data_IF_575100109367
#
_entry.id   IF_575100109367
#
_cell.length_a   1.000
_cell.length_b   1.000
_cell.length_c   1.000
_cell.angle_alpha   90.00
_cell.angle_beta   90.00
_cell.angle_gamma   90.00
#
_symmetry.space_group_name_H-M   'P 1'
#
loop_
_entity.id
_entity.type
_entity.pdbx_description
1 polymer ?
#
# COMPACT_ATOMS: atom_id res chain seq x y z
N UNK A 1 -5.72 21.45 10.76
CA UNK A 1 -4.33 20.91 11.23
C UNK A 1 -3.95 19.61 10.38
N UNK A 2 -3.15 19.12 10.32
CA UNK A 2 -2.81 17.83 9.62
C UNK A 2 -2.27 16.94 10.87
N UNK A 3 -3.01 15.96 10.91
CA UNK A 3 -2.92 15.33 12.36
C UNK A 3 -1.87 14.45 12.04
N UNK A 4 -0.92 14.53 13.43
CA UNK A 4 0.18 13.28 13.47
C UNK A 4 -0.25 12.18 12.93
N UNK A 5 0.52 11.36 11.87
CA UNK A 5 0.45 10.26 11.35
C UNK A 5 1.32 8.98 12.05
N UNK A 6 -0.04 8.24 12.80
CA UNK A 6 0.64 7.01 12.81
C UNK A 6 -0.14 6.12 12.48
N UNK A 7 0.64 4.31 12.31
CA UNK A 7 -0.56 3.63 11.24
C UNK A 7 -1.60 3.07 11.92
N UNK A 8 -1.21 2.79 12.78
CA UNK A 8 -2.27 2.40 13.93
C UNK A 8 -3.81 3.52 13.81
N UNK A 9 -3.75 4.63 13.74
CA UNK A 9 -4.71 5.61 13.42
C UNK A 9 -5.07 5.41 12.16
N UNK A 10 -4.16 5.28 11.00
CA UNK A 10 -4.49 4.52 9.67
C UNK A 10 -5.26 3.89 9.22
N UNK A 11 -4.90 2.72 10.00
CA UNK A 11 -6.04 1.41 9.44
C UNK A 11 -7.31 1.84 10.51
N UNK A 12 -7.40 2.36 11.55
CA UNK A 12 -8.51 2.69 12.22
C UNK A 12 -9.46 3.78 11.63
N UNK A 13 -8.97 4.69 10.46
CA UNK A 13 -9.61 5.56 10.10
C UNK A 13 -10.30 5.21 8.71
N UNK A 14 -9.04 4.28 8.24
CA UNK A 14 -9.81 3.31 7.08
C UNK A 14 -10.84 2.39 7.31
N UNK A 15 -11.06 2.06 8.29
CA UNK A 15 -12.12 1.01 8.84
C UNK A 15 -13.25 2.15 8.72
N UNK A 16 -13.15 2.82 9.82
CA UNK A 16 -14.04 3.71 10.45
C UNK A 16 -15.06 4.18 8.87
N UNK A 17 -14.03 4.57 7.70
CA UNK A 17 -14.62 5.17 6.27
C UNK A 17 -14.88 4.18 5.54
N UNK A 18 -14.72 2.41 5.59
CA UNK A 18 -15.12 1.75 4.95
C UNK A 18 -16.49 1.11 5.23
N UNK A 19 -16.20 1.40 6.79
CA UNK A 19 -17.80 0.50 7.42
C UNK A 19 -18.72 1.35 7.20
N UNK A 20 -18.58 3.15 7.28
CA UNK A 20 -19.30 3.72 6.83
C UNK A 20 -20.19 4.25 5.19
N UNK A 21 -19.25 3.20 4.58
CA UNK A 21 -19.48 3.60 3.21
C UNK A 21 -19.82 2.14 2.15
N UNK A 22 -20.46 1.23 3.54
CA UNK A 22 -20.97 -0.26 2.59
C UNK A 22 -20.26 -1.19 3.19
N UNK A 23 -18.99 -1.30 4.14
CA UNK A 23 -18.23 -2.10 4.42
C UNK A 23 -17.22 -2.85 3.37
N UNK A 24 -16.41 -3.87 3.71
CA UNK A 24 -15.60 -4.23 2.59
C UNK A 24 -15.82 -5.12 2.21
N UNK A 25 -15.48 -5.25 0.60
CA UNK A 25 -15.53 -5.93 -0.58
C UNK A 25 -14.88 -7.75 -0.16
N UNK A 26 -15.42 -8.65 -0.88
CA UNK A 26 -15.39 -9.84 -0.36
C UNK A 26 -13.64 -9.83 -1.08
N UNK A 27 -12.60 -10.97 -0.52
CA UNK A 27 -11.23 -10.66 0.16
C UNK A 27 -10.84 -10.99 -0.93
N UNK A 28 -11.35 -11.84 -2.02
CA UNK A 28 -10.48 -12.16 -3.36
C UNK A 28 -10.68 -10.37 -4.26
N UNK A 29 -11.49 -9.94 -4.32
CA UNK A 29 -12.00 -8.34 -4.79
C UNK A 29 -11.01 -7.55 -4.44
N UNK A 30 -10.52 -7.33 -2.76
CA UNK A 30 -9.64 -6.91 -2.47
C UNK A 30 -8.40 -7.32 -3.13
N UNK A 31 -8.16 -8.26 -3.03
CA UNK A 31 -6.76 -8.82 -3.90
C UNK A 31 -6.86 -8.48 -5.14
N UNK A 32 -7.85 -8.44 -5.84
CA UNK A 32 -7.47 -8.27 -7.21
C UNK A 32 -7.65 -6.48 -7.00
N UNK A 33 -7.84 -5.76 -6.38
CA UNK A 33 -7.43 -4.76 -6.09
C UNK A 33 -6.05 -4.18 -6.03
N UNK A 34 -5.28 -4.94 -5.02
CA UNK A 34 -4.05 -4.37 -4.59
C UNK A 34 -3.34 -5.33 -6.08
N UNK A 35 -3.60 -6.20 -6.51
CA UNK A 35 -3.05 -6.57 -7.98
C UNK A 35 -2.83 -5.44 -8.97
N UNK A 36 -4.35 -4.75 -9.72
CA UNK A 36 -4.12 -3.52 -10.34
C UNK A 36 -3.41 -2.33 -9.91
N UNK A 37 -3.49 -2.49 -8.34
CA UNK A 37 -2.35 -1.07 -8.12
C UNK A 37 -1.35 -0.98 -8.41
N UNK A 38 -0.82 -2.65 -8.20
CA UNK A 38 0.68 -2.90 -8.20
C UNK A 38 1.24 -2.58 -9.99
N UNK A 39 0.23 -3.51 -11.11
CA UNK A 39 0.54 -3.28 -12.14
C UNK A 39 0.47 -1.39 -12.62
N UNK A 40 -0.46 -0.33 -11.98
CA UNK A 40 -0.47 0.65 -12.21
C UNK A 40 1.08 1.58 -11.20
N UNK A 41 1.58 0.82 -10.66
CA UNK A 41 3.16 1.31 -9.76
C UNK A 41 3.62 1.00 -11.24
N UNK A 42 3.96 -0.45 -11.66
CA UNK A 42 4.58 -1.19 -12.35
C UNK A 42 5.07 0.08 -13.88
N UNK A 43 3.97 -0.07 -14.52
CA UNK A 43 3.55 1.04 -15.49
C UNK A 43 4.24 2.48 -15.00
N UNK A 44 4.22 2.97 -13.88
CA UNK A 44 4.64 4.30 -13.76
C UNK A 44 5.84 4.31 -13.84
N UNK A 45 6.77 3.28 -12.90
CA UNK A 45 8.01 2.76 -12.77
C UNK A 45 8.49 3.19 -14.40
N UNK A 46 8.19 2.12 -15.17
CA UNK A 46 8.39 1.73 -16.78
C UNK A 46 8.52 3.15 -17.39
N UNK A 47 7.02 3.95 -16.98
CA UNK A 47 7.20 5.49 -17.82
C UNK A 47 8.32 5.98 -17.31
N UNK A 48 8.41 6.17 -16.22
CA UNK A 48 9.84 6.92 -15.07
C UNK A 48 10.75 7.03 -15.95
N UNK A 49 11.18 5.52 -16.25
CA UNK A 49 12.59 5.66 -16.18
C UNK A 49 12.75 4.77 -17.67
N UNK A 50 11.69 5.25 -18.56
CA UNK A 50 11.78 5.84 -19.99
C UNK A 50 11.82 4.40 -21.05
N UNK A 51 11.11 3.39 -20.32
CA UNK A 51 11.28 1.88 -20.84
C UNK A 51 9.84 1.78 -21.43
N UNK A 52 8.58 2.41 -21.42
CA UNK A 52 7.55 2.87 -22.21
C UNK A 52 7.19 4.04 -22.45
N UNK A 53 7.05 4.83 -23.54
CA UNK A 53 6.13 6.00 -23.56
C UNK A 53 5.34 6.26 -23.61
N UNK A 54 4.32 7.21 -22.47
CA UNK A 54 3.47 7.56 -22.31
C UNK A 54 2.19 7.99 -23.20
N UNK A 55 1.28 7.18 -22.43
CA UNK A 55 0.48 7.66 -23.28
C UNK A 55 -0.04 9.28 -23.52
N UNK A 56 -1.00 10.10 -25.11
CA UNK A 56 -0.93 11.47 -24.73
C UNK A 56 -1.55 12.18 -23.40
N UNK A 57 -0.84 12.89 -22.80
CA UNK A 57 -1.51 13.36 -21.54
C UNK A 57 -1.07 13.06 -20.04
N UNK A 58 -0.29 11.82 -20.83
CA UNK A 58 -0.13 11.15 -19.37
C UNK A 58 0.85 11.54 -18.14
N UNK A 59 0.68 11.75 -17.28
CA UNK A 59 1.72 12.25 -16.59
C UNK A 59 1.91 11.22 -14.71
N UNK A 60 3.06 10.05 -14.84
CA UNK A 60 2.69 8.97 -14.30
C UNK A 60 2.67 9.92 -12.96
N UNK A 61 1.98 9.27 -11.96
CA UNK A 61 1.76 9.90 -10.32
C UNK A 61 2.49 8.84 -9.60
N UNK A 62 3.68 8.21 -9.65
CA UNK A 62 4.08 7.26 -8.41
C UNK A 62 3.20 7.07 -7.32
N UNK A 63 3.72 8.59 -6.78
CA UNK A 63 3.13 8.47 -4.88
C UNK A 63 1.99 8.25 -4.75
N UNK A 64 1.00 8.31 -5.87
CA UNK A 64 -0.51 8.53 -5.68
C UNK A 64 -0.35 7.24 -6.07
N UNK A 65 -0.07 6.48 -6.77
CA UNK A 65 -0.04 4.64 -7.14
C UNK A 65 0.23 3.85 -5.63
N UNK A 66 1.65 4.17 -5.47
CA UNK A 66 2.19 3.93 -3.79
C UNK A 66 0.78 3.94 -2.96
N UNK A 67 0.64 5.38 -2.81
CA UNK A 67 -0.57 5.72 -1.83
C UNK A 67 -1.64 4.81 -2.02
N UNK A 68 -2.25 4.40 -3.12
CA UNK A 68 -3.26 3.91 -3.80
C UNK A 68 -3.20 2.33 -2.88
N UNK A 69 -2.02 1.48 -3.34
CA UNK A 69 -1.56 0.24 -2.84
C UNK A 69 -1.21 -0.10 -1.24
N UNK A 70 -1.04 1.44 -0.62
CA UNK A 70 -1.34 1.18 0.80
C UNK A 70 -2.36 0.92 1.35
N UNK A 71 -3.23 1.84 0.70
CA UNK A 71 -4.89 2.11 1.15
C UNK A 71 -5.24 0.47 0.97
N UNK A 72 -5.46 0.39 -0.20
CA UNK A 72 -5.75 -1.04 -0.38
C UNK A 72 -5.09 -2.57 0.24
N UNK A 73 -3.76 -2.70 0.64
CA UNK A 73 -3.07 -3.29 1.84
C UNK A 73 -3.76 -3.16 3.03
N UNK A 74 -4.21 -1.82 3.41
CA UNK A 74 -4.99 -1.54 4.96
C UNK A 74 -6.31 -2.47 4.83
N UNK A 75 -6.65 -2.04 3.60
CA UNK A 75 -8.00 -2.93 3.54
C UNK A 75 -8.42 -4.68 3.89
N UNK A 76 -7.68 -4.90 2.99
CA UNK A 76 -7.20 -6.66 3.83
C UNK A 76 -6.69 -6.69 4.68
N UNK A 77 -6.02 -5.84 5.27
CA UNK A 77 -5.63 -6.12 6.70
C UNK A 77 -6.33 -6.14 7.85
N UNK A 78 -7.16 -5.17 7.78
CA UNK A 78 -8.31 -4.79 8.52
C UNK A 78 -9.15 -5.92 8.75
N UNK A 79 -9.74 -6.12 7.22
CA UNK A 79 -10.40 -7.10 7.06
C UNK A 79 -10.20 -8.94 8.05
N UNK A 80 -8.68 -8.94 7.92
CA UNK A 80 -8.02 -9.58 8.68
C UNK A 80 -7.65 -9.77 10.21
N UNK A 81 -8.29 -8.42 10.84
CA UNK A 81 -7.75 -7.98 11.78
C UNK A 81 -6.01 -8.21 12.42
N UNK A 82 -5.31 -7.69 11.31
CA UNK A 82 -3.67 -7.83 11.22
C UNK A 82 -3.57 -5.99 11.74
N UNK A 83 -2.51 -6.37 12.49
CA UNK A 83 -1.77 -5.12 13.54
C UNK A 83 -1.30 -4.84 12.25
N UNK A 84 -1.18 -3.71 11.66
CA UNK A 84 0.25 -3.31 10.47
C UNK A 84 1.50 -2.91 11.32
N UNK A 85 1.20 -2.24 12.28
CA UNK A 85 2.43 -1.81 12.98
C UNK A 85 2.93 -3.08 13.70
N UNK A 86 2.42 -3.55 14.21
CA UNK A 86 3.33 -4.82 14.70
C UNK A 86 4.48 -5.22 13.72
N UNK A 87 3.58 -6.20 12.70
CA UNK A 87 3.69 -6.49 11.54
C UNK A 87 5.10 -5.97 10.61
N UNK A 88 4.69 -5.07 10.87
CA UNK A 88 5.98 -3.92 10.05
C UNK A 88 6.66 -3.95 10.61
N UNK A 89 7.13 -3.86 12.13
CA UNK A 89 7.89 -3.48 13.32
C UNK A 89 8.76 -5.05 12.71
N UNK A 90 8.13 -6.05 12.82
CA UNK A 90 8.51 -7.54 12.92
C UNK A 90 9.03 -7.09 11.77
N UNK A 91 8.96 -7.36 10.57
CA UNK A 91 9.42 -7.06 9.18
C UNK A 91 11.11 -6.32 9.25
N UNK A 92 11.15 -5.15 9.81
CA UNK A 92 12.30 -4.53 9.87
C UNK A 92 13.16 -4.97 10.80
N UNK A 93 13.02 -6.30 12.06
CA UNK A 93 13.31 -6.90 12.97
C UNK A 93 14.11 -7.85 12.12
N UNK A 94 13.64 -8.91 11.45
CA UNK A 94 13.83 -9.80 10.30
C UNK A 94 14.73 -9.46 9.39
N UNK A 95 14.19 -8.46 8.62
CA UNK A 95 15.20 -7.81 7.41
C UNK A 95 16.90 -7.25 8.19
N UNK A 96 16.65 -6.39 9.45
CA UNK A 96 17.84 -6.28 10.06
C UNK A 96 19.05 -7.64 10.16
N UNK A 97 18.05 -8.62 11.27
CA UNK A 97 19.07 -9.63 11.47
C UNK A 97 19.41 -10.68 10.30
N UNK A 98 18.70 -10.78 9.40
CA UNK A 98 18.77 -11.55 8.31
C UNK A 98 20.28 -10.52 7.51
N UNK A 99 19.73 -9.72 7.03
CA UNK A 99 20.95 -8.93 6.40
C UNK A 99 21.92 -7.99 6.92
N UNK A 100 22.19 -8.19 8.31
CA UNK A 100 22.67 -7.28 9.04
C UNK A 100 24.26 -7.10 8.28
N UNK A 101 25.05 -8.19 8.09
CA UNK A 101 26.12 -8.92 7.53
C UNK A 101 26.42 -8.41 6.11
N UNK A 102 25.34 -8.53 5.13
CA UNK A 102 25.29 -8.40 3.83
C UNK A 102 25.77 -7.54 3.15
N UNK A 103 25.48 -5.89 3.72
CA UNK A 103 26.11 -5.09 3.06
C UNK A 103 26.66 -4.09 3.91
N UNK A 104 27.80 -4.98 4.99
CA UNK A 104 28.96 -4.28 5.48
C UNK A 104 30.39 -4.18 4.85
#
# INVERSE_FOLDING_TARGET
>A
MIPKFNLGDFQAEVNDWITSHGGYWPPLSMLSAIVEEVGEIARAVNILEGYKPPKEDENPKLGEEIADTVFALTCIANYYKVDLSKELINSMLKYSKRDSNRFK
#
